data_IF_611333420477
#
_entry.id   IF_611333420477
#
_cell.length_a   1.000
_cell.length_b   1.000
_cell.length_c   1.000
_cell.angle_alpha   90.00
_cell.angle_beta   90.00
_cell.angle_gamma   90.00
#
_symmetry.space_group_name_H-M   'P 1'
#
loop_
_entity.id
_entity.type
_entity.pdbx_description
1 polymer ?
#
# COMPACT_ATOMS: atom_id res chain seq x y z
N UNK A 1 -20.99 -5.99 -2.80
CA UNK A 1 -19.91 -6.85 -2.34
C UNK A 1 -19.97 -7.60 -1.34
N UNK A 2 -19.53 -8.57 -0.74
CA UNK A 2 -19.41 -9.12 0.53
C UNK A 2 -18.23 -9.09 1.51
N UNK A 3 -18.51 -8.67 2.59
CA UNK A 3 -17.61 -8.03 3.31
C UNK A 3 -17.10 -9.68 4.06
N UNK A 4 -15.84 -9.92 4.35
CA UNK A 4 -15.27 -10.93 4.95
C UNK A 4 -14.63 -10.23 7.13
N UNK A 5 -14.38 -9.23 6.52
CA UNK A 5 -13.98 -8.16 7.84
C UNK A 5 -14.72 -7.52 8.41
N UNK A 6 -15.22 -6.55 9.54
CA UNK A 6 -15.10 -5.58 9.57
C UNK A 6 -14.47 -4.43 9.42
N UNK A 7 -13.48 -4.70 9.22
CA UNK A 7 -12.13 -4.05 8.94
C UNK A 7 -12.41 -3.74 7.08
N UNK A 8 -12.78 -4.46 6.49
CA UNK A 8 -13.31 -4.15 4.86
C UNK A 8 -14.55 -3.35 4.82
N UNK A 9 -15.47 -3.80 5.78
CA UNK A 9 -17.02 -2.81 5.97
C UNK A 9 -16.86 -1.45 6.31
N UNK A 10 -15.81 -1.12 7.27
CA UNK A 10 -15.29 0.18 7.80
C UNK A 10 -14.78 0.23 6.12
N UNK A 11 -13.92 0.17 5.70
CA UNK A 11 -12.90 0.91 4.74
C UNK A 11 -13.82 1.17 3.30
N UNK A 12 -14.50 -0.02 3.11
CA UNK A 12 -15.29 0.17 1.96
C UNK A 12 -16.77 1.25 2.12
N UNK A 13 -17.23 1.62 3.57
CA UNK A 13 -17.99 2.42 4.02
C UNK A 13 -18.07 3.78 3.98
N UNK A 14 -18.80 4.72 4.99
CA UNK A 14 -18.86 6.44 5.02
C UNK A 14 -17.27 6.76 5.52
N UNK A 15 -16.79 5.64 6.70
CA UNK A 15 -15.00 6.36 7.03
C UNK A 15 -14.47 6.55 5.79
N UNK A 16 -13.91 5.14 4.66
CA UNK A 16 -13.79 5.12 3.79
C UNK A 16 -13.44 6.27 2.75
N UNK A 17 -14.87 7.01 2.94
CA UNK A 17 -15.10 7.86 1.47
C UNK A 17 -14.93 9.17 2.47
N UNK A 18 -14.83 9.38 3.78
CA UNK A 18 -14.56 10.87 4.44
C UNK A 18 -13.07 11.02 4.40
N UNK A 19 -12.31 9.78 4.31
CA UNK A 19 -10.68 9.63 3.88
C UNK A 19 -10.59 10.32 3.17
N UNK A 20 -10.96 10.42 2.14
CA UNK A 20 -10.41 10.24 0.61
C UNK A 20 -10.08 12.39 0.85
N UNK A 21 -10.82 13.28 1.57
CA UNK A 21 -10.53 14.41 1.56
C UNK A 21 -9.45 14.48 2.54
N UNK A 22 -8.77 13.73 3.47
CA UNK A 22 -7.43 13.97 3.64
C UNK A 22 -6.43 13.62 3.13
N UNK A 23 -6.47 13.02 1.95
CA UNK A 23 -5.31 12.18 1.20
C UNK A 23 -5.12 12.79 -0.11
N UNK A 24 -5.04 13.82 -0.41
CA UNK A 24 -4.92 14.46 -1.60
C UNK A 24 -4.49 16.11 -1.27
N UNK A 25 -3.76 16.66 -2.17
CA UNK A 25 -3.38 18.05 -2.53
C UNK A 25 -1.37 17.92 -2.67
N UNK A 26 -1.08 18.97 -3.54
CA UNK A 26 0.49 19.09 -4.06
C UNK A 26 1.32 18.78 -2.38
N UNK A 27 1.07 19.15 -1.33
CA UNK A 27 1.97 18.74 -0.44
C UNK A 27 2.19 17.67 -0.22
N UNK A 28 1.05 16.96 -0.58
CA UNK A 28 0.96 15.19 -0.17
C UNK A 28 1.56 14.39 -0.94
N UNK A 29 1.62 14.72 -2.30
CA UNK A 29 2.21 14.68 -3.72
C UNK A 29 3.64 14.63 -3.80
N UNK A 30 4.08 15.74 -3.18
CA UNK A 30 5.28 16.53 -3.01
C UNK A 30 6.40 15.61 -2.06
N UNK A 31 5.52 15.41 -0.77
CA UNK A 31 5.86 14.33 0.46
C UNK A 31 6.03 12.62 -0.63
N UNK A 32 5.14 12.23 -1.10
CA UNK A 32 5.06 10.84 -2.12
C UNK A 32 6.22 10.86 -2.88
N UNK A 33 6.42 11.99 -3.44
CA UNK A 33 7.56 11.90 -4.98
C UNK A 33 8.79 12.19 -4.01
N UNK A 34 9.17 12.58 -3.24
CA UNK A 34 10.25 12.32 -1.86
C UNK A 34 10.67 11.11 -1.72
N UNK A 35 9.22 10.71 -1.31
CA UNK A 35 9.15 9.33 -0.41
C UNK A 35 9.42 7.73 -1.51
N UNK A 36 9.17 8.13 -2.70
CA UNK A 36 9.33 7.09 -3.59
C UNK A 36 10.63 6.90 -4.27
N UNK A 37 11.14 8.73 -4.52
CA UNK A 37 12.37 8.66 -4.88
C UNK A 37 13.92 8.03 -3.35
N UNK A 38 13.39 8.05 -2.41
CA UNK A 38 14.16 7.60 -1.98
C UNK A 38 13.76 5.74 -1.49
N UNK A 39 12.63 5.51 -1.18
CA UNK A 39 12.84 4.00 -1.16
C UNK A 39 12.82 3.12 -2.32
N UNK A 40 12.66 3.42 -3.90
CA UNK A 40 13.50 3.06 -4.94
C UNK A 40 14.65 3.52 -5.26
N UNK A 41 15.51 4.03 -4.47
CA UNK A 41 16.64 3.94 -5.17
C UNK A 41 17.20 3.20 -5.61
N UNK A 42 17.31 1.64 -5.09
CA UNK A 42 18.15 0.64 -5.76
C UNK A 42 17.09 0.16 -6.40
N UNK A 43 16.21 0.05 -6.63
CA UNK A 43 15.22 -0.69 -7.89
C UNK A 43 15.21 -0.17 -9.01
N UNK A 44 15.75 -0.87 -9.92
CA UNK A 44 15.67 -0.68 -11.59
C UNK A 44 15.05 -1.31 -12.21
N UNK A 45 14.43 -0.63 -13.47
CA UNK A 45 13.84 -0.92 -14.34
C UNK A 45 12.17 -1.45 -14.13
N UNK A 46 11.83 -0.56 -13.33
CA UNK A 46 10.42 -0.30 -13.28
C UNK A 46 9.77 -0.26 -14.05
N UNK A 47 8.60 -1.33 -14.86
CA UNK A 47 8.07 -1.03 -15.75
C UNK A 47 6.25 -0.79 -16.02
N UNK A 48 6.13 -1.47 -14.69
CA UNK A 48 4.92 -1.74 -14.27
C UNK A 48 4.66 -2.02 -12.75
N UNK A 49 3.26 -1.62 -12.22
CA UNK A 49 3.15 -1.31 -10.68
C UNK A 49 1.66 -1.56 -10.46
N UNK A 50 1.89 -2.19 -9.75
CA UNK A 50 0.43 -2.75 -8.58
C UNK A 50 0.34 -1.90 -7.25
N UNK A 51 -1.03 -1.11 -6.87
CA UNK A 51 -0.46 -0.90 -5.74
C UNK A 51 -2.22 -1.68 -4.89
N UNK A 52 -1.82 -2.29 -3.93
CA UNK A 52 -2.44 -2.52 -2.68
C UNK A 52 -3.30 -1.55 -1.74
N UNK A 53 -4.77 -1.54 -2.01
CA UNK A 53 -5.53 0.22 -1.40
C UNK A 53 -5.18 1.56 -1.72
N UNK A 54 -4.95 1.45 -3.02
CA UNK A 54 -4.22 3.06 -3.65
C UNK A 54 -5.42 4.16 -3.52
N UNK A 55 -6.53 3.86 -2.13
CA UNK A 55 -7.41 5.37 -2.10
C UNK A 55 -7.61 5.59 -3.82
N UNK A 56 -7.40 7.65 -3.67
CA UNK A 56 -7.71 8.15 -5.15
C UNK A 56 -6.08 7.85 -5.72
N UNK A 57 -5.22 7.27 -5.71
CA UNK A 57 -3.81 7.38 -6.35
C UNK A 57 -3.09 8.27 -5.99
N UNK A 58 -2.98 9.05 -5.26
CA UNK A 58 -2.21 10.05 -4.84
C UNK A 58 -0.55 9.43 -5.13
N UNK A 59 0.01 8.08 -4.43
CA UNK A 59 1.47 7.33 -3.87
C UNK A 59 1.16 6.83 -5.87
N UNK A 60 0.28 6.59 -6.93
CA UNK A 60 0.26 6.54 -8.32
C UNK A 60 0.71 7.48 -9.46
N UNK A 61 -0.02 9.08 -8.94
CA UNK A 61 0.51 9.65 -9.21
C UNK A 61 1.76 10.22 -8.75
N UNK A 62 2.57 10.09 -7.75
CA UNK A 62 4.22 10.16 -7.86
C UNK A 62 5.11 9.09 -8.36
N UNK A 63 4.56 7.89 -8.85
CA UNK A 63 5.20 7.13 -9.41
C UNK A 63 5.45 7.51 -10.52
N UNK A 64 3.94 7.71 -11.59
CA UNK A 64 4.09 7.86 -12.55
C UNK A 64 4.64 9.33 -13.47
N UNK A 65 4.88 10.28 -12.88
CA UNK A 65 6.12 11.46 -12.02
C UNK A 65 7.07 10.63 -12.43
N UNK A 66 7.76 9.95 -11.48
CA UNK A 66 9.06 9.44 -11.06
C UNK A 66 9.16 8.10 -12.01
N UNK A 67 8.34 7.36 -12.91
CA UNK A 67 8.53 6.59 -14.12
C UNK A 67 7.80 6.77 -15.32
N UNK A 68 7.82 7.64 -15.82
CA UNK A 68 6.76 8.31 -17.20
C UNK A 68 7.05 6.75 -17.90
N UNK A 69 5.59 6.36 -18.21
CA UNK A 69 5.15 5.39 -18.82
C UNK A 69 5.09 3.69 -18.10
N UNK A 70 4.84 4.68 -16.90
CA UNK A 70 4.62 2.94 -16.46
C UNK A 70 3.34 2.60 -16.09
N UNK A 71 3.13 1.55 -16.32
CA UNK A 71 2.19 0.31 -16.54
C UNK A 71 1.41 0.05 -14.90
N UNK A 72 0.41 0.96 -14.67
CA UNK A 72 0.06 1.10 -13.31
C UNK A 72 -1.44 0.77 -13.08
N UNK A 73 -1.19 -0.35 -11.73
CA UNK A 73 -2.97 -0.84 -12.06
C UNK A 73 -3.07 -0.73 -10.35
N UNK A 74 -4.11 -0.83 -9.91
CA UNK A 74 -4.40 -0.15 -8.46
C UNK A 74 -5.56 -1.24 -8.20
N UNK A 75 -6.02 -1.92 -6.79
CA UNK A 75 -6.95 -2.24 -6.13
C UNK A 75 -7.34 -1.19 -4.93
N UNK A 76 -8.75 -0.94 -4.85
CA UNK A 76 -8.96 -0.27 -4.11
C UNK A 76 -10.79 -0.94 -3.59
N UNK A 77 -10.76 -0.82 -1.95
CA UNK A 77 -12.64 -1.13 -1.62
C UNK A 77 -13.20 -0.15 -1.31
N UNK A 78 -12.63 1.22 -1.37
CA UNK A 78 -14.10 2.16 -1.59
C UNK A 78 -14.60 2.81 -2.96
N UNK A 79 -15.76 2.16 -3.45
CA UNK A 79 -16.47 2.83 -4.44
C UNK A 79 -15.91 3.84 -4.79
N UNK A 80 -16.26 5.34 -4.19
CA UNK A 80 -16.31 6.83 -4.61
C UNK A 80 -13.83 6.88 -4.57
N UNK A 81 -13.44 5.96 -3.95
CA UNK A 81 -12.21 6.44 -4.10
C UNK A 81 -12.17 5.48 -5.33
N UNK A 82 -12.31 4.33 -5.89
CA UNK A 82 -11.82 3.36 -6.81
C UNK A 82 -12.63 4.42 -8.35
N UNK A 83 -13.81 5.31 -8.12
CA UNK A 83 -13.62 5.99 -8.91
C UNK A 83 -12.90 6.97 -9.26
N UNK A 84 -12.71 7.98 -8.34
CA UNK A 84 -11.83 8.62 -8.75
C UNK A 84 -9.98 8.73 -9.03
N UNK A 85 -9.90 7.30 -8.24
CA UNK A 85 -8.81 6.53 -8.96
C UNK A 85 -8.50 6.53 -10.65
N UNK A 86 -9.45 6.53 -11.43
CA UNK A 86 -9.85 6.06 -12.82
C UNK A 86 -9.46 7.77 -13.27
N UNK A 87 -8.82 8.77 -12.55
CA UNK A 87 -8.53 10.25 -12.91
C UNK A 87 -7.37 10.23 -13.21
N UNK A 88 -6.91 8.68 -12.33
CA UNK A 88 -5.19 8.83 -12.01
C UNK A 88 -4.72 7.60 -12.91
N UNK A 89 -5.69 6.60 -13.64
CA UNK A 89 -4.74 5.30 -14.12
C UNK A 89 -6.40 4.87 -15.19
N UNK A 90 -5.54 4.49 -15.98
CA UNK A 90 -6.77 4.00 -16.98
C UNK A 90 -8.02 3.28 -16.07
N UNK A 91 -9.52 3.57 -16.07
CA UNK A 91 -10.60 2.60 -15.48
C UNK A 91 -10.34 1.42 -15.52
N UNK A 92 -9.98 0.65 -16.73
CA UNK A 92 -9.03 -0.87 -16.99
C UNK A 92 -8.49 -1.32 -15.92
N UNK A 93 -7.34 -0.83 -15.33
CA UNK A 93 -6.68 -0.73 -14.47
C UNK A 93 -6.87 -0.72 -13.06
N UNK A 94 -7.91 -0.30 -12.83
CA UNK A 94 -8.68 -0.08 -11.59
C UNK A 94 -9.31 -1.40 -11.38
N UNK A 95 -9.31 -1.87 -10.47
CA UNK A 95 -9.83 -2.91 -9.73
C UNK A 95 -10.46 -2.96 -8.25
N UNK A 96 -11.67 -2.40 -8.31
CA UNK A 96 -12.73 -2.21 -7.41
C UNK A 96 -13.13 -3.22 -6.62
N UNK A 97 -12.50 -4.05 -5.68
CA UNK A 97 -12.53 -5.25 -4.95
C UNK A 97 -11.47 -5.13 -3.54
N UNK A 98 -12.14 -6.18 -2.49
CA UNK A 98 -10.95 -6.50 -1.52
C UNK A 98 -9.58 -6.67 -2.27
N UNK A 99 -9.03 -6.91 -1.46
CA UNK A 99 -7.64 -7.48 -1.63
C UNK A 99 -7.78 -8.94 -1.11
N UNK A 100 -8.71 -9.16 -0.07
CA UNK A 100 -9.23 -10.58 0.01
C UNK A 100 -9.58 -11.60 -0.59
N UNK A 101 -9.66 -10.96 -2.07
CA UNK A 101 -10.91 -11.55 -3.37
C UNK A 101 -10.09 -11.46 -4.16
N UNK A 102 -8.96 -10.48 -4.32
CA UNK A 102 -8.09 -10.11 -5.79
C UNK A 102 -7.47 -11.48 -5.77
N UNK A 103 -7.45 -11.76 -6.94
CA UNK A 103 -6.72 -13.00 -7.71
C UNK A 103 -5.89 -12.51 -8.62
N UNK A 104 -4.06 -12.14 -8.69
CA UNK A 104 -3.55 -11.66 -9.53
C UNK A 104 -3.57 -12.41 -10.70
N UNK A 105 -3.67 -12.09 -11.63
CA UNK A 105 -3.79 -12.65 -13.16
C UNK A 105 -2.28 -12.62 -13.85
N UNK A 106 -1.72 -11.85 -13.51
CA UNK A 106 -0.29 -11.40 -13.42
C UNK A 106 0.82 -11.07 -12.70
N UNK A 107 1.91 -10.79 -12.92
CA UNK A 107 2.56 -10.57 -12.21
C UNK A 107 3.00 -8.79 -12.69
N UNK A 108 3.76 -7.80 -11.60
CA UNK A 108 4.12 -6.65 -11.90
C UNK A 108 5.53 -6.54 -11.40
N UNK A 109 6.21 -5.68 -12.37
CA UNK A 109 7.68 -5.54 -11.63
C UNK A 109 7.73 -4.74 -10.32
N UNK A 110 6.91 -4.06 -9.54
CA UNK A 110 6.51 -3.57 -8.55
C UNK A 110 5.48 -3.89 -7.71
N UNK A 111 5.10 -4.41 -7.17
CA UNK A 111 3.86 -4.29 -5.66
C UNK A 111 4.63 -3.61 -4.63
N UNK A 112 3.15 -2.90 -4.69
CA UNK A 112 3.22 -1.66 -3.62
C UNK A 112 1.95 -1.81 -2.37
N UNK A 113 2.33 -1.70 -1.22
CA UNK A 113 1.16 -1.55 0.06
C UNK A 113 2.24 -0.24 0.91
N UNK A 114 1.10 0.65 1.21
CA UNK A 114 1.65 1.51 2.20
C UNK A 114 0.22 2.21 3.17
N UNK A 115 0.60 2.12 4.17
CA UNK A 115 -0.66 2.42 5.28
C UNK A 115 -1.88 1.61 5.02
N UNK A 116 -1.78 -0.04 4.42
CA UNK A 116 -2.82 -0.62 4.18
C UNK A 116 -3.17 -1.87 5.62
N UNK A 117 -1.90 -2.15 5.66
CA UNK A 117 -1.72 -3.57 6.41
C UNK A 117 -2.43 -3.33 8.04
N UNK A 118 -1.45 -2.11 8.40
CA UNK A 118 -1.86 -1.66 9.69
C UNK A 118 -3.61 -1.55 10.09
N UNK A 119 -4.20 -1.84 9.09
CA UNK A 119 -5.83 -1.51 9.17
C UNK A 119 -6.59 -3.39 8.86
N UNK A 120 -5.45 -4.06 8.38
CA UNK A 120 -6.28 -5.38 8.33
C UNK A 120 -6.18 -6.34 9.64
N UNK A 121 -7.04 -7.12 9.95
CA UNK A 121 -7.23 -7.92 10.72
C UNK A 121 -6.22 -8.87 10.45
N UNK A 122 -5.71 -9.06 12.08
CA UNK A 122 -4.27 -9.89 12.29
C UNK A 122 -4.42 -11.58 11.33
N UNK A 123 -5.72 -11.94 11.72
CA UNK A 123 -5.99 -13.78 10.99
C UNK A 123 -5.93 -13.54 9.34
N UNK A 124 -6.06 -12.75 9.12
CA UNK A 124 -6.16 -12.49 7.32
C UNK A 124 -5.01 -12.32 7.06
N UNK A 125 -4.42 -11.53 7.55
CA UNK A 125 -2.94 -11.06 6.93
C UNK A 125 -1.94 -11.86 6.18
N UNK A 126 -1.92 -13.74 6.63
CA UNK A 126 -1.75 -14.33 6.12
C UNK A 126 -1.91 -14.63 4.42
N UNK A 127 -3.32 -14.57 3.88
CA UNK A 127 -4.03 -14.18 2.98
C UNK A 127 -3.47 -13.37 2.40
N UNK A 128 -3.09 -11.69 2.79
CA UNK A 128 -2.98 -10.81 2.45
C UNK A 128 -1.36 -11.06 1.50
N UNK A 129 -0.60 -11.49 2.57
CA UNK A 129 1.26 -11.86 2.27
C UNK A 129 1.11 -12.58 1.21
N UNK A 130 0.18 -13.90 0.97
CA UNK A 130 0.30 -14.52 -0.70
C UNK A 130 -0.13 -13.76 -1.41
N UNK A 131 -1.43 -13.03 -1.51
CA UNK A 131 -1.48 -12.14 -2.40
C UNK A 131 -0.92 -11.13 -3.36
N UNK A 132 0.00 -10.60 -2.45
CA UNK A 132 1.10 -9.65 -2.39
C UNK A 132 2.01 -10.08 -3.46
N UNK A 133 2.70 -11.53 -2.81
CA UNK A 133 3.85 -12.24 -3.22
C UNK A 133 3.49 -13.19 -4.63
N UNK A 134 2.15 -13.22 -5.07
CA UNK A 134 1.78 -13.52 -6.10
C UNK A 134 1.58 -13.28 -7.44
N UNK A 135 1.38 -11.06 -6.86
CA UNK A 135 0.99 -10.06 -7.67
C UNK A 135 2.94 -9.65 -7.88
N UNK A 136 3.71 -9.96 -7.29
CA UNK A 136 5.36 -9.09 -6.99
C UNK A 136 5.12 -10.08 -8.06
N UNK A 137 6.00 -9.46 -9.09
CA UNK A 137 7.07 -10.03 -10.11
C UNK A 137 8.59 -9.96 -10.30
N UNK A 138 8.94 -8.89 -9.16
CA UNK A 138 10.42 -8.95 -8.59
C UNK A 138 10.23 -8.01 -7.65
N UNK A 139 9.83 -6.41 -7.74
CA UNK A 139 10.26 -5.96 -5.97
C UNK A 139 8.68 -5.85 -5.46
N UNK A 140 8.70 -5.96 -4.00
CA UNK A 140 7.46 -5.26 -3.12
C UNK A 140 8.17 -4.24 -2.38
N UNK A 141 7.50 -3.48 -2.23
CA UNK A 141 7.45 -2.31 -0.91
C UNK A 141 6.36 -2.31 -0.44
N UNK A 142 6.85 -2.37 1.23
CA UNK A 142 5.88 -2.68 2.09
C UNK A 142 6.32 -0.78 3.20
N UNK A 143 5.37 0.07 3.23
CA UNK A 143 5.57 0.89 3.88
C UNK A 143 4.04 1.16 4.63
N UNK A 144 5.10 0.75 6.14
CA UNK A 144 3.18 0.68 7.42
C UNK A 144 4.06 1.14 8.60
N UNK A 145 3.56 1.38 9.23
CA UNK A 145 3.75 1.04 11.08
C UNK A 145 4.52 0.36 11.66
N UNK A 146 5.50 0.32 11.97
CA UNK A 146 6.82 -0.90 12.36
C UNK A 146 6.47 -0.94 14.04
N UNK A 147 6.11 -2.39 14.28
CA UNK A 147 6.35 -2.50 15.47
C UNK A 147 7.57 -3.77 15.68
N UNK A 148 8.43 -4.41 16.35
CA UNK A 148 9.00 -5.27 16.30
C UNK A 148 8.53 -6.42 17.12
N UNK A 149 6.59 -5.72 18.05
CA UNK A 149 6.17 -6.71 18.47
C UNK A 149 4.61 -6.81 18.17
N UNK A 150 3.81 -7.58 18.03
CA UNK A 150 2.10 -7.45 17.45
C UNK A 150 1.75 -6.66 18.63
N UNK A 151 1.01 -5.50 17.93
CA UNK A 151 0.35 -4.34 19.08
C UNK A 151 -0.62 -4.04 18.30
N UNK A 152 -2.27 -3.30 19.08
CA UNK A 152 -3.24 -3.47 18.86
C UNK A 152 -3.01 -1.67 19.05
N UNK A 153 -3.54 -0.82 18.48
CA UNK A 153 -3.42 0.44 18.77
C UNK A 153 -4.89 1.35 18.73
N UNK A 154 -5.27 1.73 20.01
CA UNK A 154 -6.46 2.57 20.04
C UNK A 154 -6.83 3.97 18.35
N UNK A 155 -7.67 3.22 18.09
CA UNK A 155 -8.00 4.46 16.24
C UNK A 155 -9.19 4.94 16.16
N UNK A 156 -8.92 6.12 16.36
CA UNK A 156 -10.23 6.89 16.46
C UNK A 156 -11.86 6.54 17.22
N UNK A 157 -11.25 5.84 18.50
CA UNK A 157 -12.35 5.16 19.25
C UNK A 157 -12.58 3.95 19.39
N UNK A 158 -12.00 3.42 18.22
CA UNK A 158 -11.99 1.86 17.88
C UNK A 158 -11.12 0.95 18.88
N UNK A 159 -10.79 0.06 19.12
CA UNK A 159 -9.59 -0.58 19.81
C UNK A 159 -8.96 -1.74 18.90
N UNK A 160 -9.44 -2.16 17.71
CA UNK A 160 -9.09 -2.97 16.55
C UNK A 160 -9.05 -2.76 15.30
N UNK A 161 -8.87 -1.21 15.17
CA UNK A 161 -8.92 -0.63 13.72
C UNK A 161 -7.41 -0.54 13.36
N UNK A 162 -6.06 -0.68 14.05
CA UNK A 162 -4.84 -0.25 13.95
C UNK A 162 -4.05 -1.27 14.64
N UNK A 163 -3.18 -2.17 13.81
CA UNK A 163 -2.41 -3.01 14.25
C UNK A 163 -1.18 -2.48 14.14
N UNK A 164 0.14 -2.72 14.47
CA UNK A 164 1.85 -2.61 14.34
C UNK A 164 2.34 -3.54 14.69
N UNK A 165 3.00 -4.21 13.61
CA UNK A 165 4.06 -5.36 13.81
C UNK A 165 5.10 -5.27 12.67
N UNK A 166 5.79 -6.38 12.56
CA UNK A 166 6.92 -6.32 11.62
C UNK A 166 6.47 -6.93 10.40
N UNK A 167 5.50 -6.02 9.88
CA UNK A 167 4.75 -6.95 8.46
C UNK A 167 5.72 -7.83 7.57
N UNK A 168 6.69 -6.72 6.93
CA UNK A 168 7.97 -7.19 6.16
C UNK A 168 8.48 -7.99 6.44
N UNK A 169 9.20 -8.28 7.87
CA UNK A 169 9.54 -10.02 8.52
C UNK A 169 9.19 -11.16 8.27
N UNK A 170 7.36 -10.53 8.41
CA UNK A 170 6.57 -11.70 8.57
C UNK A 170 6.17 -11.88 7.14
N UNK A 171 6.42 -11.39 6.14
CA UNK A 171 5.63 -11.36 4.82
C UNK A 171 7.48 -12.41 4.35
N UNK A 172 9.17 -12.29 4.44
CA UNK A 172 9.63 -12.69 4.25
C UNK A 172 10.18 -14.07 4.86
N UNK A 173 9.73 -14.23 6.36
CA UNK A 173 9.46 -15.78 7.04
C UNK A 173 8.50 -16.27 5.97
N UNK A 174 7.74 -15.88 5.64
CA UNK A 174 6.32 -16.94 4.79
C UNK A 174 6.91 -16.86 3.05
N UNK A 175 7.58 -16.36 2.87
CA UNK A 175 7.71 -16.56 0.84
C UNK A 175 10.01 -15.76 1.27
N UNK A 176 10.54 -17.07 1.52
CA UNK A 176 11.74 -17.03 1.52
C UNK A 176 12.70 -16.74 0.20
N UNK A 177 11.65 -17.03 -1.17
CA UNK A 177 12.02 -16.13 -2.13
C UNK A 177 12.19 -14.70 -1.69
N UNK A 178 11.98 -13.85 -0.97
CA UNK A 178 11.69 -12.39 -0.88
C UNK A 178 13.28 -12.05 0.14
N UNK A 179 13.83 -11.02 -0.31
CA UNK A 179 15.10 -10.82 0.10
C UNK A 179 14.81 -9.58 -0.15
N UNK A 180 15.34 -8.58 1.56
CA UNK A 180 15.53 -7.39 2.27
C UNK A 180 16.82 -6.74 1.02
N UNK A 181 16.41 -5.64 0.58
CA UNK A 181 16.79 -4.88 -0.71
C UNK A 181 17.52 -3.37 0.12
N UNK A 182 16.11 -2.85 0.65
CA UNK A 182 17.03 -1.26 1.71
C UNK A 182 15.75 -1.51 2.54
N UNK A 183 15.63 -0.06 3.48
CA UNK A 183 14.65 0.21 4.37
C UNK A 183 15.07 1.69 4.86
N UNK A 184 13.94 1.90 5.20
CA UNK A 184 13.84 3.54 5.98
C UNK A 184 13.14 3.62 6.43
N UNK A 185 13.02 4.95 6.76
CA UNK A 185 12.10 5.70 7.98
C UNK A 185 11.49 7.40 7.57
N UNK A 186 10.28 7.39 7.33
CA UNK A 186 9.87 8.36 6.99
C UNK A 186 9.13 9.27 8.30
N UNK A 187 9.78 10.55 8.50
CA UNK A 187 9.35 11.14 9.35
C UNK A 187 8.14 12.30 9.26
N UNK A 188 7.02 12.07 10.30
CA UNK A 188 5.86 13.43 10.39
C UNK A 188 6.50 14.73 10.52
N UNK A 189 7.64 14.95 11.06
CA UNK A 189 8.03 16.56 11.45
C UNK A 189 9.13 16.58 10.68
N UNK A 190 9.01 16.20 9.56
CA UNK A 190 10.33 16.52 8.39
C UNK A 190 10.02 18.13 7.88
N UNK A 191 10.48 18.99 7.90
CA UNK A 191 9.85 19.98 7.96
C UNK A 191 9.89 20.16 6.05
N UNK A 192 9.61 19.56 5.31
CA UNK A 192 9.84 19.52 3.55
C UNK A 192 8.97 19.30 3.14
N UNK A 193 8.81 17.32 3.72
CA UNK A 193 8.24 16.29 3.17
C UNK A 193 8.00 15.55 4.25
N UNK A 194 7.06 15.64 4.94
CA UNK A 194 6.54 15.05 5.91
C UNK A 194 5.55 13.73 5.51
N UNK A 195 5.74 12.38 6.12
CA UNK A 195 4.85 11.19 6.09
C UNK A 195 4.16 10.76 7.45
N UNK A 196 3.65 9.82 7.32
CA UNK A 196 2.99 9.61 8.73
C UNK A 196 3.85 8.53 9.95
N UNK A 197 4.94 9.04 9.80
CA UNK A 197 6.42 8.09 10.87
C UNK A 197 6.19 6.23 10.36
N UNK A 198 6.57 6.23 8.72
CA UNK A 198 6.13 5.47 8.23
C UNK A 198 7.73 4.96 8.12
N UNK A 199 8.01 3.17 8.84
CA UNK A 199 8.99 2.72 7.67
C UNK A 199 8.87 1.94 7.07
N UNK A 200 9.54 1.77 5.77
CA UNK A 200 9.10 1.31 4.51
C UNK A 200 10.35 0.44 4.29
N UNK A 201 10.14 -0.92 3.55
CA UNK A 201 11.01 -1.90 3.67
C UNK A 201 11.18 -2.33 1.79
N UNK A 202 11.82 -2.33 1.42
CA UNK A 202 11.84 -2.99 -0.35
C UNK A 202 12.76 -3.92 -0.21
N UNK A 203 11.92 -5.19 -0.88
CA UNK A 203 12.28 -6.65 -0.85
C UNK A 203 12.09 -7.01 -2.38
N UNK A 204 13.21 -8.00 -3.03
CA UNK A 204 13.62 -8.16 -4.54
C UNK A 204 13.14 -9.81 -4.31
N UNK A 205 12.55 -10.22 -5.07
CA UNK A 205 12.16 -11.11 -5.51
C UNK A 205 13.36 -12.23 -6.10
N UNK A 206 13.56 -13.25 -5.62
CA UNK A 206 14.42 -13.95 -6.52
C UNK A 206 14.11 -15.28 -6.66
#
# INVERSE_FOLDING_TARGET
MTFKTEQEAFWAGDFGTEYIQRNQGDALLASNLDFFAKALRQARGIRSCIEFGANIGMNLKALKLLHPGIDAHAIEINAEAARQLGDVIPPAQVHHSSILDFSPARQWDLTLIKGVLIHIHPEVLPQVYDRLFAACGRYLLVAEYYNPSPVAIAYRGHSDRLFKRDFAGEIMDRHPQLQLLDYGFAYRRDPNFPQDDITWFLMEKR
#
